data_IF_794998617523
#
_entry.id   IF_794998617523
#
_cell.length_a   1.000
_cell.length_b   1.000
_cell.length_c   1.000
_cell.angle_alpha   90.00
_cell.angle_beta   90.00
_cell.angle_gamma   90.00
#
_symmetry.space_group_name_H-M   'P 1'
#
loop_
_entity.id
_entity.type
_entity.pdbx_description
1 polymer ?
#
# COMPACT_ATOMS: atom_id res chain seq x y z
N UNK A 1 16.25 21.36 25.40
CA UNK A 1 15.14 21.22 24.38
C UNK A 1 15.15 20.16 23.46
N UNK A 2 14.78 18.97 23.66
CA UNK A 2 14.29 17.94 23.44
C UNK A 2 13.51 18.25 22.10
N UNK A 3 14.11 17.80 20.91
CA UNK A 3 13.54 18.20 19.87
C UNK A 3 11.88 16.83 20.20
N UNK A 4 11.19 17.81 19.68
CA UNK A 4 9.92 16.88 19.13
C UNK A 4 10.38 15.76 18.20
N UNK A 5 10.42 14.72 18.48
CA UNK A 5 10.22 13.61 17.35
C UNK A 5 9.09 13.80 16.30
N UNK A 6 9.24 14.51 15.50
CA UNK A 6 7.57 14.12 14.71
C UNK A 6 7.10 13.22 14.26
N UNK A 7 8.21 12.32 14.39
CA UNK A 7 7.50 11.08 14.13
C UNK A 7 8.31 9.65 14.73
N UNK A 8 8.07 8.55 15.09
CA UNK A 8 8.13 7.94 15.37
C UNK A 8 8.29 6.69 14.62
N UNK A 9 9.56 6.57 14.18
CA UNK A 9 9.77 5.81 12.90
C UNK A 9 11.54 5.03 13.51
N UNK A 10 11.77 3.80 12.66
CA UNK A 10 13.01 3.28 12.18
C UNK A 10 14.09 4.12 12.36
N UNK A 11 15.09 4.28 13.05
CA UNK A 11 16.58 4.71 12.76
C UNK A 11 17.29 4.34 11.73
N UNK A 12 17.27 3.31 10.84
CA UNK A 12 17.47 2.72 9.35
C UNK A 12 16.23 3.23 8.82
N UNK A 13 15.25 3.63 8.71
CA UNK A 13 14.07 3.67 7.84
C UNK A 13 13.89 3.74 6.90
N UNK A 14 14.84 4.36 6.25
CA UNK A 14 16.29 4.48 4.98
C UNK A 14 16.46 3.40 4.28
N UNK A 15 16.96 2.33 4.75
CA UNK A 15 16.99 0.90 4.50
C UNK A 15 15.73 0.32 4.14
N UNK A 16 14.75 0.11 4.58
CA UNK A 16 13.49 -0.77 4.33
C UNK A 16 13.17 -1.10 3.05
N UNK A 17 13.63 -2.23 2.61
CA UNK A 17 12.98 -2.60 1.44
C UNK A 17 11.43 -2.80 0.88
N UNK A 18 11.14 -2.42 0.16
CA UNK A 18 10.10 -2.64 -0.84
C UNK A 18 9.37 -4.32 -0.27
N UNK A 19 10.56 -5.28 -0.82
CA UNK A 19 10.39 -6.59 -1.13
C UNK A 19 10.54 -7.05 0.14
N UNK A 20 10.16 -8.24 0.94
CA UNK A 20 10.57 -9.09 2.19
C UNK A 20 9.57 -9.81 2.81
N UNK A 21 9.49 -10.23 3.60
CA UNK A 21 8.13 -10.60 4.81
C UNK A 21 7.68 -8.84 5.50
N UNK A 22 6.66 -9.11 6.32
CA UNK A 22 5.98 -8.40 6.96
C UNK A 22 6.44 -8.67 8.16
N UNK A 23 6.35 -7.50 9.23
CA UNK A 23 6.52 -7.50 10.46
C UNK A 23 5.15 -7.44 11.05
N UNK A 24 4.19 -6.59 10.76
CA UNK A 24 2.88 -6.36 11.18
C UNK A 24 1.85 -7.91 10.77
N UNK A 25 1.05 -7.97 11.43
CA UNK A 25 0.05 -9.12 12.04
C UNK A 25 -1.42 -8.91 11.11
N UNK A 26 -1.80 -9.39 10.17
CA UNK A 26 -3.27 -9.07 9.50
C UNK A 26 -4.23 -8.76 10.77
N UNK A 27 -4.19 -9.22 11.88
CA UNK A 27 -5.02 -8.88 13.07
C UNK A 27 -4.93 -7.50 13.70
N UNK A 28 -3.24 -7.21 13.43
CA UNK A 28 -3.26 -5.66 14.09
C UNK A 28 -3.74 -4.78 12.40
N UNK A 29 -3.31 -4.91 11.35
CA UNK A 29 -3.71 -4.33 9.84
C UNK A 29 -4.90 -4.01 10.48
N UNK A 30 -5.91 -5.43 10.27
CA UNK A 30 -7.48 -4.76 10.78
C UNK A 30 -7.99 -4.18 11.63
N UNK A 31 -6.97 -4.41 13.09
CA UNK A 31 -7.07 -3.35 14.60
C UNK A 31 -6.86 -1.89 13.71
N UNK A 32 -6.11 -1.48 13.68
CA UNK A 32 -5.36 -0.19 12.86
C UNK A 32 -6.26 0.49 11.93
N UNK A 33 -7.16 -0.41 10.88
CA UNK A 33 -7.90 -0.06 9.97
C UNK A 33 -9.36 0.27 10.81
N UNK A 34 -10.01 -0.20 11.58
CA UNK A 34 -11.12 -0.47 12.66
C UNK A 34 -11.09 0.86 13.34
N UNK A 35 -9.60 0.82 14.18
CA UNK A 35 -9.65 2.10 15.01
C UNK A 35 -10.38 3.48 14.06
N UNK A 36 -9.75 3.68 13.00
CA UNK A 36 -10.06 5.16 11.90
C UNK A 36 -11.06 4.70 11.20
N UNK A 37 -11.61 3.58 10.24
CA UNK A 37 -12.69 3.46 9.32
C UNK A 37 -12.99 2.02 9.68
N UNK A 38 -14.32 1.67 10.69
CA UNK A 38 -14.51 0.38 10.63
C UNK A 38 -15.84 0.21 9.70
N UNK A 39 -16.43 1.06 8.42
CA UNK A 39 -17.48 0.86 7.54
C UNK A 39 -16.90 1.86 5.94
N UNK A 40 -15.76 0.65 5.27
CA UNK A 40 -15.54 1.40 4.47
C UNK A 40 -16.69 1.29 3.02
N UNK A 41 -16.81 2.63 2.23
CA UNK A 41 -17.06 2.90 1.15
C UNK A 41 -17.25 2.40 0.15
N UNK A 42 -16.18 1.00 -0.20
CA UNK A 42 -16.45 0.15 -1.22
C UNK A 42 -16.49 -1.05 -0.38
N UNK A 43 -16.91 -2.30 -1.53
CA UNK A 43 -17.31 -3.44 -1.89
C UNK A 43 -15.74 -4.82 -1.34
N UNK A 44 -16.00 -3.99 0.21
CA UNK A 44 -15.13 -5.33 0.79
C UNK A 44 -15.20 -4.61 2.69
N UNK A 45 -14.92 -5.62 3.17
CA UNK A 45 -14.45 -5.59 4.77
C UNK A 45 -13.30 -4.79 5.05
N UNK A 46 -13.00 -4.83 6.46
CA UNK A 46 -11.66 -4.15 6.72
C UNK A 46 -10.94 -5.64 6.45
N UNK A 47 -11.31 -6.79 7.01
CA UNK A 47 -10.66 -8.04 6.90
C UNK A 47 -10.28 -8.77 5.74
N UNK A 48 -11.42 -8.58 4.67
CA UNK A 48 -11.79 -9.15 3.54
C UNK A 48 -10.15 -7.85 2.13
N UNK A 49 -10.34 -6.72 2.70
CA UNK A 49 -9.37 -5.98 2.06
C UNK A 49 -8.02 -6.05 2.60
N UNK A 50 -8.10 -6.44 4.52
CA UNK A 50 -6.25 -6.79 4.26
C UNK A 50 -6.03 -8.16 3.89
N UNK A 51 -7.17 -9.15 4.06
CA UNK A 51 -6.27 -10.64 3.28
C UNK A 51 -6.11 -9.69 1.76
N UNK A 52 -6.76 -9.43 1.01
CA UNK A 52 -6.13 -8.82 -0.32
C UNK A 52 -5.11 -8.34 -0.35
N UNK A 53 -4.45 -7.73 0.50
CA UNK A 53 -3.12 -6.72 0.18
C UNK A 53 -2.06 -8.26 0.70
N UNK A 54 -2.57 -9.00 1.78
CA UNK A 54 -1.96 -10.51 2.07
C UNK A 54 -1.65 -11.11 1.21
N UNK A 55 -2.25 -11.51 0.37
CA UNK A 55 -2.72 -12.75 -0.33
C UNK A 55 -1.80 -11.88 -1.64
N UNK A 56 -2.15 -10.64 -2.93
CA UNK A 56 -2.02 -10.31 -3.78
C UNK A 56 -0.23 -9.77 -3.49
N UNK A 57 0.18 -9.02 -2.53
CA UNK A 57 1.50 -8.88 -2.23
C UNK A 57 2.40 -9.77 -1.79
N UNK A 58 1.73 -11.02 -1.18
CA UNK A 58 2.67 -12.46 -0.64
C UNK A 58 3.08 -13.00 -1.51
N UNK A 59 2.11 -13.49 -2.96
CA UNK A 59 2.02 -13.77 -4.05
C UNK A 59 3.68 -13.49 -4.83
N UNK A 60 3.92 -11.95 -4.15
CA UNK A 60 4.58 -11.12 -5.69
C UNK A 60 5.80 -10.66 -4.42
N UNK A 61 5.82 -11.49 -3.04
CA UNK A 61 7.39 -11.14 -2.15
C UNK A 61 7.36 -10.21 -1.65
N UNK A 62 5.97 -8.61 -2.40
CA UNK A 62 5.96 -7.78 -1.83
C UNK A 62 5.80 -7.61 0.35
N UNK A 63 6.32 -6.65 0.32
CA UNK A 63 6.32 -6.63 2.26
C UNK A 63 4.59 -6.15 2.22
N UNK A 64 3.63 -6.66 2.28
CA UNK A 64 1.77 -6.70 2.31
C UNK A 64 1.64 -5.68 3.34
N UNK A 65 2.47 -5.25 4.68
CA UNK A 65 1.53 -4.82 5.54
C UNK A 65 2.10 -3.29 5.12
N UNK A 66 3.09 -3.02 4.50
CA UNK A 66 4.03 -1.56 4.34
C UNK A 66 2.73 -1.14 2.96
N UNK A 67 2.98 -2.21 1.90
CA UNK A 67 2.17 -1.32 1.48
C UNK A 67 0.13 -1.64 1.25
N UNK A 68 -0.09 -2.28 2.61
CA UNK A 68 -0.84 -1.65 3.14
C UNK A 68 -1.43 -0.26 3.63
N UNK A 69 0.00 -0.09 4.67
CA UNK A 69 0.35 1.20 4.81
C UNK A 69 -0.32 2.39 4.22
N UNK A 70 0.79 2.50 2.92
CA UNK A 70 0.62 3.36 1.67
C UNK A 70 -0.37 3.23 1.28
N UNK A 71 -1.60 2.58 1.42
CA UNK A 71 -3.15 2.41 0.82
C UNK A 71 -3.90 3.36 2.05
N UNK A 72 -3.65 3.16 3.12
CA UNK A 72 -4.39 3.53 4.45
C UNK A 72 -3.86 5.32 4.33
N UNK A 73 -2.67 5.57 4.00
CA UNK A 73 -1.93 7.41 3.67
C UNK A 73 -2.57 7.77 2.71
N UNK A 74 -2.64 7.10 1.26
CA UNK A 74 -3.45 7.48 -0.38
C UNK A 74 -4.50 7.65 0.03
N UNK A 75 -5.87 7.01 0.63
CA UNK A 75 -7.07 6.65 0.69
C UNK A 75 -7.20 8.13 1.97
N UNK A 76 -6.37 8.11 2.72
CA UNK A 76 -7.16 8.74 3.84
C UNK A 76 -7.60 7.73 4.82
N UNK A 77 -7.45 6.40 5.18
CA UNK A 77 -7.66 5.30 5.50
C UNK A 77 -9.14 5.23 5.29
N UNK A 78 -9.11 4.90 3.89
CA UNK A 78 -10.13 4.29 2.82
C UNK A 78 -11.54 5.84 3.50
N UNK A 79 -11.46 6.77 3.77
CA UNK A 79 -12.52 7.75 4.20
C UNK A 79 -12.77 8.33 2.48
N UNK A 80 -11.87 8.45 1.53
CA UNK A 80 -11.16 9.33 0.57
C UNK A 80 -11.73 10.60 0.71
N UNK A 81 -10.77 11.51 0.53
CA UNK A 81 -10.81 13.18 0.63
C UNK A 81 -10.11 13.86 -0.28
N UNK A 82 -9.65 13.22 -1.68
CA UNK A 82 -8.92 13.74 -2.45
C UNK A 82 -9.44 13.58 -3.94
N UNK A 83 -9.10 13.25 -4.88
CA UNK A 83 -9.64 13.05 -6.37
C UNK A 83 -10.06 11.77 -6.46
N UNK A 84 -9.37 10.86 -5.90
CA UNK A 84 -10.36 9.45 -6.33
C UNK A 84 -11.49 9.40 -5.64
N UNK A 85 -12.36 8.60 -5.56
CA UNK A 85 -13.60 8.37 -5.21
C UNK A 85 -13.56 6.71 -4.90
N UNK A 86 -14.63 5.95 -3.78
CA UNK A 86 -14.66 4.88 -3.58
C UNK A 86 -15.00 4.18 -4.95
N UNK A 87 -15.77 4.48 -6.10
CA UNK A 87 -16.04 3.73 -7.07
C UNK A 87 -14.81 3.05 -7.46
N UNK A 88 -13.89 3.71 -7.55
CA UNK A 88 -12.62 3.47 -8.62
C UNK A 88 -12.01 2.67 -7.99
N UNK A 89 -11.69 1.99 -6.65
CA UNK A 89 -11.28 0.66 -5.87
C UNK A 89 -9.87 1.15 -6.85
N UNK A 90 -9.12 2.33 -6.64
CA UNK A 90 -7.79 2.81 -6.50
C UNK A 90 -7.50 3.09 -5.21
N UNK A 91 -6.61 2.57 -4.76
CA UNK A 91 -6.02 2.48 -3.56
C UNK A 91 -4.83 3.14 -3.56
N UNK A 92 -4.16 3.94 -4.54
CA UNK A 92 -2.70 4.24 -4.60
C UNK A 92 -2.44 5.29 -5.24
N UNK A 93 -4.05 6.10 -5.76
CA UNK A 93 -3.24 7.18 -6.76
C UNK A 93 -2.47 6.87 -8.39
N UNK A 94 -3.46 5.58 -8.84
CA UNK A 94 -2.97 5.11 -9.92
C UNK A 94 -3.77 6.02 -11.17
N UNK A 95 -3.01 6.77 -11.75
CA UNK A 95 -3.45 8.09 -12.87
C UNK A 95 -3.81 9.07 -12.56
N UNK A 96 -3.60 9.72 -11.27
CA UNK A 96 -4.02 11.11 -11.12
C UNK A 96 -3.70 12.34 -11.57
N UNK A 97 -3.19 12.47 -12.29
CA UNK A 97 -2.20 13.68 -13.03
C UNK A 97 -2.98 15.41 -12.62
N UNK A 98 -4.16 15.31 -12.36
CA UNK A 98 -4.58 16.71 -11.49
C UNK A 98 -5.77 16.48 -11.16
N UNK A 99 -6.77 17.76 -10.23
CA UNK A 99 -8.11 17.60 -10.10
C UNK A 99 -8.74 17.44 -10.64
N UNK A 100 -8.67 17.37 -12.23
CA UNK A 100 -9.68 17.06 -13.70
C UNK A 100 -9.39 15.50 -13.96
N UNK A 101 -8.24 15.07 -14.04
CA UNK A 101 -8.47 13.50 -14.54
C UNK A 101 -8.25 12.55 -13.45
N UNK A 102 -9.60 12.25 -13.77
CA UNK A 102 -9.67 10.85 -12.97
C UNK A 102 -9.22 9.76 -13.32
N UNK A 103 -8.13 9.63 -11.88
CA UNK A 103 -7.54 8.18 -11.93
C UNK A 103 -8.39 6.93 -12.61
N UNK A 104 -7.64 5.65 -12.45
CA UNK A 104 -7.60 4.36 -13.23
C UNK A 104 -8.81 4.14 -12.40
N UNK A 105 -9.81 2.74 -13.12
CA UNK A 105 -11.11 2.33 -12.13
C UNK A 105 -10.49 1.12 -12.67
N UNK A 106 -11.11 -0.08 -11.22
CA UNK A 106 -10.85 -1.28 -11.30
C UNK A 106 -12.44 -2.03 -11.20
N UNK A 107 -12.47 -2.61 -11.57
CA UNK A 107 -14.20 -3.35 -11.43
C UNK A 107 -14.54 -4.35 -9.99
N UNK A 108 -13.10 -4.48 -9.07
CA UNK A 108 -13.45 -4.86 -8.04
C UNK A 108 -12.15 -4.21 -6.88
N UNK A 109 -12.37 -4.65 -5.69
CA UNK A 109 -11.33 -4.10 -4.56
C UNK A 109 -10.07 -5.05 -4.79
N UNK A 110 -10.54 -6.09 -5.22
CA UNK A 110 -9.25 -6.88 -5.36
C UNK A 110 -8.32 -6.40 -6.58
N UNK A 111 -8.64 -6.10 -7.76
CA UNK A 111 -8.05 -5.84 -8.71
C UNK A 111 -7.40 -4.95 -8.55
N UNK A 112 -7.75 -3.75 -7.33
CA UNK A 112 -7.55 -2.67 -7.08
C UNK A 112 -6.07 -2.95 -6.09
N UNK A 113 -6.15 -4.08 -5.44
CA UNK A 113 -4.94 -3.64 -5.10
C UNK A 113 -4.08 -4.96 -5.89
N UNK A 114 -4.41 -5.30 -6.55
CA UNK A 114 -3.36 -6.01 -7.74
C UNK A 114 -2.91 -4.84 -8.34
N UNK A 115 -3.82 -4.23 -8.85
CA UNK A 115 -3.02 -3.03 -9.63
C UNK A 115 -1.83 -1.98 -9.03
N UNK A 116 -2.31 -2.03 -7.28
CA UNK A 116 -0.75 -1.18 -6.17
C UNK A 116 0.18 -2.33 -6.36
N UNK A 117 -0.25 -3.55 -6.36
CA UNK A 117 0.64 -4.68 -6.30
C UNK A 117 2.04 -4.32 -6.82
N UNK A 118 1.46 -4.65 -8.23
CA UNK A 118 1.96 -4.33 -9.74
C UNK A 118 2.43 -3.01 -10.22
N UNK A 119 2.30 -2.15 -9.31
CA UNK A 119 3.22 -0.66 -9.39
C UNK A 119 4.24 -0.47 -8.25
N UNK A 120 4.25 -1.26 -7.44
CA UNK A 120 5.19 -1.23 -6.21
C UNK A 120 6.44 -2.22 -7.22
N UNK A 121 5.84 -3.24 -8.00
CA UNK A 121 6.72 -4.01 -8.31
C UNK A 121 7.38 -3.17 -9.71
N UNK A 122 6.36 -2.24 -10.28
CA UNK A 122 7.32 -1.52 -11.80
C UNK A 122 7.95 -0.61 -11.39
N UNK A 123 8.24 -0.19 -9.73
CA UNK A 123 9.10 0.69 -9.27
C UNK A 123 10.85 -0.42 -8.87
N UNK A 124 10.41 -1.64 -8.38
CA UNK A 124 11.53 -2.18 -7.33
C UNK A 124 11.88 -3.69 -7.99
N UNK A 125 11.60 -3.79 -9.03
CA UNK A 125 11.59 -5.10 -9.38
C UNK A 125 11.76 -5.51 -11.34
N UNK A 126 12.57 -5.88 -11.40
CA UNK A 126 12.97 -6.68 -12.92
C UNK A 126 12.18 -7.80 -13.20
N UNK A 127 11.86 -8.24 -11.72
CA UNK A 127 11.08 -9.45 -11.68
C UNK A 127 9.03 -8.86 -12.60
N UNK A 128 9.02 -9.83 -13.52
CA UNK A 128 7.10 -9.76 -13.96
C UNK A 128 6.46 -10.10 -12.93
N UNK A 129 5.28 -9.62 -13.06
CA UNK A 129 4.19 -10.16 -12.20
C UNK A 129 3.80 -11.40 -12.22
N UNK A 130 3.30 -12.22 -11.15
CA UNK A 130 3.24 -13.59 -11.64
C UNK A 130 1.59 -13.75 -11.97
N UNK A 131 0.64 -12.45 -11.85
CA UNK A 131 -0.72 -12.72 -11.83
C UNK A 131 -0.55 -11.56 -13.61
N UNK A 132 -1.98 -11.36 -14.27
CA UNK A 132 -2.23 -10.48 -15.52
C UNK A 132 -1.66 -9.39 -14.77
N UNK A 133 -1.46 -8.40 -16.17
CA UNK A 133 -1.18 -7.06 -15.58
C UNK A 133 -2.38 -6.42 -15.66
N UNK A 134 -3.12 -5.49 -14.35
CA UNK A 134 -4.33 -4.60 -14.52
C UNK A 134 -4.22 -3.49 -14.43
N UNK A 135 -2.76 -3.27 -14.34
CA UNK A 135 -2.26 -1.55 -13.92
C UNK A 135 -2.01 -0.76 -15.06
N UNK A 136 -2.57 -0.29 -15.58
CA UNK A 136 -2.72 0.17 -17.13
C UNK A 136 -1.39 1.26 -17.05
N UNK A 137 -0.24 1.46 -15.92
CA UNK A 137 0.56 2.27 -16.08
C UNK A 137 1.73 1.38 -15.80
N UNK A 138 1.80 -0.03 -15.61
CA UNK A 138 2.53 -0.87 -15.15
C UNK A 138 3.54 -0.73 -16.65
N UNK A 139 3.48 -1.45 -17.32
CA UNK A 139 4.42 -1.27 -18.64
C UNK A 139 5.12 0.72 -19.00
N UNK A 140 5.13 1.42 -18.78
CA UNK A 140 5.30 2.90 -18.71
C UNK A 140 6.49 3.45 -17.90
N UNK A 141 5.91 2.28 -16.66
CA UNK A 141 6.66 2.54 -15.30
C UNK A 141 7.75 1.90 -15.40
N UNK A 142 7.73 0.65 -15.58
CA UNK A 142 9.05 -0.45 -15.76
C UNK A 142 9.92 -0.47 -16.79
N UNK A 143 9.65 -0.18 -17.98
CA UNK A 143 10.50 0.74 -19.05
C UNK A 143 11.59 1.55 -18.36
N UNK A 144 10.48 2.97 -18.00
CA UNK A 144 11.37 4.05 -17.45
C UNK A 144 12.53 3.34 -16.30
N UNK A 145 12.12 2.39 -15.23
CA UNK A 145 12.98 1.93 -14.39
C UNK A 145 13.92 1.00 -14.72
N UNK A 146 13.74 0.20 -15.93
CA UNK A 146 14.79 -0.28 -16.60
C UNK A 146 15.73 -0.06 -17.15
N UNK A 147 15.79 1.29 -17.23
CA UNK A 147 15.95 2.36 -18.04
C UNK A 147 16.83 2.81 -17.04
N UNK A 148 16.38 3.56 -16.29
CA UNK A 148 16.96 4.32 -15.11
C UNK A 148 17.52 3.69 -13.83
N UNK A 149 17.03 2.46 -13.57
CA UNK A 149 17.44 1.64 -12.21
C UNK A 149 16.25 1.53 -11.33
N UNK A 150 15.94 0.60 -10.94
CA UNK A 150 15.10 0.40 -10.35
C UNK A 150 15.13 0.84 -8.35
N UNK A 151 13.79 1.36 -7.86
CA UNK A 151 13.59 1.15 -6.59
C UNK A 151 13.85 0.67 -5.82
N UNK A 152 14.32 -0.25 -4.67
CA UNK A 152 14.11 -1.20 -4.05
C UNK A 152 13.54 -1.18 -2.52
N UNK A 153 14.12 0.42 -2.11
CA UNK A 153 13.27 1.07 -0.65
C UNK A 153 12.37 1.89 -0.80
N UNK A 154 12.09 2.45 0.38
CA UNK A 154 10.54 2.80 0.37
C UNK A 154 11.38 4.37 0.44
N UNK A 155 12.09 4.52 0.89
CA UNK A 155 12.54 5.59 0.91
C UNK A 155 13.07 6.74 -0.91
N UNK A 156 13.37 5.83 -1.43
CA UNK A 156 13.80 6.06 -2.96
C UNK A 156 12.16 6.62 -3.45
N UNK A 157 11.13 6.61 -2.67
CA UNK A 157 9.86 6.75 -3.52
C UNK A 157 9.24 7.93 -3.41
N UNK A 158 10.21 8.60 -2.27
CA UNK A 158 10.01 9.98 -1.52
C UNK A 158 10.61 11.00 -3.14
N UNK A 159 9.38 11.93 -3.25
CA UNK A 159 9.37 13.09 -4.64
C UNK A 159 9.12 11.42 -5.96
N UNK A 160 8.95 10.75 -5.91
CA UNK A 160 8.51 9.75 -6.93
C UNK A 160 7.38 8.68 -7.53
N UNK A 161 6.96 8.82 -5.90
CA UNK A 161 5.57 8.09 -5.89
C UNK A 161 4.36 9.46 -6.21
N UNK A 162 4.90 10.47 -4.58
CA UNK A 162 4.40 11.33 -4.57
C UNK A 162 5.21 12.20 -4.28
N UNK A 163 4.80 13.48 -4.50
CA UNK A 163 5.41 15.00 -4.70
C UNK A 163 5.99 15.06 -3.17
N UNK A 164 5.77 14.61 -2.08
CA UNK A 164 6.19 14.81 -0.76
C UNK A 164 7.49 14.16 -0.46
N UNK A 165 8.41 15.10 0.17
CA UNK A 165 9.92 14.62 0.56
C UNK A 165 9.54 13.68 1.65
N UNK A 166 8.81 13.88 2.58
CA UNK A 166 8.75 12.89 3.72
C UNK A 166 7.63 11.49 3.65
N UNK A 167 7.11 11.01 2.00
CA UNK A 167 6.18 10.25 2.08
C UNK A 167 6.73 8.81 2.43
N UNK A 168 7.48 8.29 2.55
CA UNK A 168 7.81 6.91 3.38
C UNK A 168 8.16 7.19 4.86
N UNK A 169 8.10 8.28 5.04
CA UNK A 169 8.57 8.94 6.57
C UNK A 169 6.77 8.31 7.25
N UNK A 170 5.77 8.76 6.39
CA UNK A 170 4.58 8.77 6.91
C UNK A 170 4.08 7.49 6.68
N UNK A 171 4.23 6.76 6.06
CA UNK A 171 4.06 5.26 5.79
C UNK A 171 4.47 4.07 6.76
N UNK A 172 5.93 4.48 7.03
CA UNK A 172 6.33 4.06 8.36
C UNK A 172 5.76 4.23 9.43
N UNK A 173 5.24 5.57 9.90
CA UNK A 173 5.32 5.97 11.11
C UNK A 173 3.54 5.23 11.51
N UNK A 174 2.63 5.44 10.41
CA UNK A 174 1.60 4.54 10.11
C UNK A 174 1.88 3.26 10.45
N UNK A 175 3.32 2.20 10.07
CA UNK A 175 3.56 0.88 9.88
C UNK A 175 4.09 0.67 11.65
N UNK A 176 4.61 2.17 12.25
CA UNK A 176 4.61 1.55 13.80
C UNK A 176 3.79 1.88 14.84
N UNK A 177 2.68 2.25 14.06
CA UNK A 177 1.17 2.13 14.78
C UNK A 177 0.83 1.09 14.64
N UNK A 178 0.23 0.47 13.79
CA UNK A 178 0.36 -0.76 13.64
C UNK A 178 0.82 -1.99 14.03
N UNK A 179 1.60 -1.99 14.16
CA UNK A 179 2.88 -2.78 14.97
C UNK A 179 2.74 -2.77 16.17
N UNK A 180 2.32 -1.44 17.16
CA UNK A 180 2.00 -0.97 18.36
C UNK A 180 0.91 -1.60 19.08
N UNK A 181 -0.17 -2.07 18.32
CA UNK A 181 -1.68 -2.60 18.26
C UNK A 181 -1.33 -3.94 18.81
N UNK A 182 -1.74 -4.02 20.41
CA UNK A 182 -2.24 -5.37 21.10
C UNK A 182 -2.98 -6.44 20.41
N UNK A 183 -2.94 -6.73 19.86
CA UNK A 183 -4.13 -7.48 19.37
C UNK A 183 -4.33 -9.37 19.94
N UNK A 184 -5.16 -10.17 20.13
CA UNK A 184 -5.85 -11.71 20.37
C UNK A 184 -6.02 -12.00 19.38
N UNK A 185 -4.90 -12.95 18.98
CA UNK A 185 -4.86 -13.61 17.28
C UNK A 185 -5.65 -14.93 17.70
N UNK A 186 -7.00 -14.59 16.78
CA UNK A 186 -7.93 -15.68 16.93
C UNK A 186 -9.11 -15.09 16.00
N UNK A 187 -8.95 -14.35 15.29
CA UNK A 187 -9.70 -14.01 13.98
C UNK A 187 -9.79 -15.30 13.09
N UNK A 188 -10.81 -15.80 12.98
CA UNK A 188 -10.91 -16.79 11.88
C UNK A 188 -11.00 -16.48 10.59
N UNK A 189 -9.72 -15.85 10.10
CA UNK A 189 -9.61 -15.12 8.33
C UNK A 189 -10.13 -16.26 7.75
N UNK A 190 -10.81 -15.65 6.83
CA UNK A 190 -11.48 -16.46 5.52
C UNK A 190 -10.24 -17.07 4.75
N UNK A 191 -10.75 -18.58 4.99
CA UNK A 191 -9.29 -19.56 4.56
C UNK A 191 -9.46 -19.36 3.02
N UNK A 192 -8.44 -19.67 2.33
CA UNK A 192 -8.81 -19.74 0.78
C UNK A 192 -9.66 -20.38 -0.06
N UNK A 193 -11.02 -19.95 -0.50
CA UNK A 193 -10.88 -20.73 -1.49
C UNK A 193 -10.11 -21.11 -2.77
N UNK A 194 -9.55 -22.19 -2.75
CA UNK A 194 -8.89 -22.51 -4.28
C UNK A 194 -9.82 -22.46 -5.12
#
# INVERSE_FOLDING_TARGET
MTKSQLWNIPKDYDQVTIAGEAEATRDQAVALLKLYNNRLPIKATPEQLVEMYYNEAGKEGIRWDLAFCQALLETGFFHFGGTVVPAQNNFCGLGTTSSQVRGAYFATPDLGVRAHIQHLMAYSTSRKPSTPIVDPRYQLVYDGKVRNGFFDRWSQLNGKWATGSNYAEKIMNIHEQMKSLITVSGADWPKETR
#
